data_IF_843077630586
#
_entry.id   IF_843077630586
#
_cell.length_a   1.000
_cell.length_b   1.000
_cell.length_c   1.000
_cell.angle_alpha   90.00
_cell.angle_beta   90.00
_cell.angle_gamma   90.00
#
_symmetry.space_group_name_H-M   'P 1'
#
loop_
_entity.id
_entity.type
_entity.pdbx_description
1 polymer ?
#
# COMPACT_ATOMS: atom_id res chain seq x y z
N UNK A 1 -3.81 -10.22 -16.75
CA UNK A 1 -2.77 -9.57 -15.38
C UNK A 1 -3.39 -9.54 -14.34
N UNK A 2 -2.45 -10.85 -13.48
CA UNK A 2 -3.13 -10.85 -11.65
C UNK A 2 -3.17 -9.16 -11.47
N UNK A 3 -3.62 -8.25 -10.96
CA UNK A 3 -3.80 -7.30 -10.24
C UNK A 3 -3.33 -7.65 -8.83
N UNK A 4 -1.94 -7.12 -8.47
CA UNK A 4 -1.30 -7.28 -6.99
C UNK A 4 -0.91 -6.25 -6.57
N UNK A 5 -1.64 -5.80 -4.89
CA UNK A 5 -0.98 -5.04 -4.47
C UNK A 5 0.02 -5.39 -3.12
N UNK A 6 0.95 -4.15 -2.65
CA UNK A 6 1.50 -4.81 -1.89
C UNK A 6 1.53 -3.17 -0.83
N UNK A 7 1.52 -3.53 0.61
CA UNK A 7 1.30 -2.63 1.25
C UNK A 7 2.23 -2.09 2.48
N UNK A 8 2.48 -0.90 2.42
CA UNK A 8 4.30 -0.39 2.70
C UNK A 8 4.17 0.52 3.89
N UNK A 9 4.63 0.32 4.75
CA UNK A 9 4.53 1.68 5.74
C UNK A 9 5.37 2.74 5.37
N UNK A 10 4.72 3.80 5.96
CA UNK A 10 5.05 5.38 5.34
C UNK A 10 5.24 5.39 7.31
N UNK A 11 7.22 5.77 7.05
CA UNK A 11 7.61 6.67 7.87
C UNK A 11 7.80 7.96 8.12
N UNK A 12 7.65 8.47 9.02
CA UNK A 12 7.78 9.88 9.06
C UNK A 12 9.28 9.71 9.07
N UNK A 13 10.10 10.72 8.41
CA UNK A 13 11.42 10.94 8.29
C UNK A 13 11.71 12.36 9.11
N UNK A 14 10.94 12.52 9.91
CA UNK A 14 11.70 13.87 10.95
C UNK A 14 11.84 12.96 12.30
N UNK A 15 11.57 11.96 12.55
CA UNK A 15 11.53 11.03 13.85
C UNK A 15 12.39 10.01 14.43
N UNK A 16 13.61 10.17 15.03
CA UNK A 16 14.64 9.06 14.71
C UNK A 16 13.98 7.46 15.41
N UNK A 17 12.39 7.58 15.65
CA UNK A 17 11.54 6.41 15.92
C UNK A 17 10.98 5.52 15.58
N UNK A 18 11.18 5.50 13.56
CA UNK A 18 10.74 5.34 13.09
C UNK A 18 9.13 4.98 12.77
N UNK A 19 8.52 6.39 13.76
CA UNK A 19 7.16 6.19 13.87
C UNK A 19 6.26 5.97 12.18
N UNK A 20 5.48 5.11 12.70
CA UNK A 20 4.34 4.23 11.20
C UNK A 20 3.49 5.67 11.44
N UNK A 21 3.35 6.50 10.49
CA UNK A 21 2.47 7.45 10.17
C UNK A 21 0.88 7.15 9.37
N UNK A 22 1.71 6.14 8.49
CA UNK A 22 0.42 5.51 7.64
C UNK A 22 0.66 4.65 6.86
N UNK A 23 0.53 3.95 5.57
CA UNK A 23 1.08 2.98 5.30
C UNK A 23 0.20 3.16 3.83
N UNK A 24 1.09 2.57 2.35
CA UNK A 24 0.84 3.16 1.03
C UNK A 24 0.29 1.73 0.70
N UNK A 25 -1.14 1.63 -0.39
CA UNK A 25 -0.96 0.40 -1.05
C UNK A 25 -0.54 0.67 -2.10
N UNK A 26 0.71 -0.14 -2.64
CA UNK A 26 1.65 0.33 -3.84
C UNK A 26 0.66 -1.27 -5.18
N UNK A 27 0.15 -0.55 -6.31
CA UNK A 27 0.13 -1.00 -7.42
C UNK A 27 1.40 -2.33 -7.86
N UNK A 28 1.99 -3.21 -7.40
CA UNK A 28 2.71 -4.17 -7.97
C UNK A 28 2.60 -4.73 -8.99
N UNK A 29 1.13 -4.35 -9.85
CA UNK A 29 1.08 -5.37 -11.23
C UNK A 29 1.70 -5.22 -12.28
N UNK A 30 2.36 -3.77 -12.04
CA UNK A 30 3.76 -3.94 -13.26
C UNK A 30 4.82 -3.84 -12.11
N UNK A 31 6.08 -4.83 -12.30
CA UNK A 31 7.43 -5.11 -11.86
C UNK A 31 8.14 -3.75 -12.18
N UNK A 32 7.91 -3.35 -13.29
CA UNK A 32 8.90 -2.02 -13.76
C UNK A 32 8.07 -0.59 -13.55
N UNK A 33 6.94 -0.98 -12.99
CA UNK A 33 5.81 0.14 -12.61
C UNK A 33 5.30 0.44 -11.68
N UNK A 34 5.70 0.21 -10.32
CA UNK A 34 5.24 0.68 -8.99
C UNK A 34 4.51 1.56 -8.73
N UNK A 35 3.48 1.89 -8.42
CA UNK A 35 2.96 3.17 -8.29
C UNK A 35 1.73 3.16 -6.86
N UNK A 36 1.72 3.75 -5.87
CA UNK A 36 0.87 4.58 -4.79
C UNK A 36 -0.46 4.27 -5.21
N UNK A 37 -1.28 3.46 -5.06
CA UNK A 37 -2.95 3.69 -5.36
C UNK A 37 -3.68 4.10 -3.94
N UNK A 38 -3.54 4.68 -2.96
CA UNK A 38 -3.69 4.37 -1.86
C UNK A 38 -3.23 4.49 -0.88
N UNK A 39 -3.38 5.66 0.40
CA UNK A 39 -2.72 5.83 1.27
C UNK A 39 -3.52 5.78 2.58
N UNK A 40 -3.55 5.20 3.73
CA UNK A 40 -3.88 5.05 4.83
C UNK A 40 -3.71 5.03 5.88
N UNK A 41 -3.97 5.72 7.23
CA UNK A 41 -3.72 5.87 8.56
C UNK A 41 -3.32 4.85 9.37
N UNK A 42 -3.92 3.39 8.78
CA UNK A 42 -4.32 1.97 9.78
C UNK A 42 -3.44 0.84 8.88
N UNK A 43 -2.92 0.21 9.27
CA UNK A 43 -2.75 -1.17 8.02
C UNK A 43 -3.84 -2.18 8.15
N UNK A 44 -5.01 -1.96 8.53
CA UNK A 44 -5.86 -2.99 8.40
C UNK A 44 -6.61 -2.10 7.23
N UNK A 45 -6.77 -1.01 6.91
CA UNK A 45 -7.42 -0.30 5.83
C UNK A 45 -6.84 -0.31 4.74
N UNK A 46 -5.32 -0.45 4.99
CA UNK A 46 -4.62 -0.35 3.93
C UNK A 46 -4.71 -1.72 3.26
N UNK A 47 -4.43 -3.23 4.24
CA UNK A 47 -4.52 -4.41 3.96
C UNK A 47 -6.16 -4.39 3.15
N UNK A 48 -7.21 -4.00 3.54
CA UNK A 48 -8.44 -4.17 2.98
C UNK A 48 -8.19 -3.65 1.47
N UNK A 49 -7.91 -2.31 1.51
CA UNK A 49 -7.81 -1.79 0.19
C UNK A 49 -6.87 -2.50 -0.79
N UNK A 50 -5.75 -3.18 -0.82
CA UNK A 50 -5.33 -3.80 -1.22
C UNK A 50 -5.62 -5.41 -1.72
N UNK A 51 -6.57 -6.20 -0.70
CA UNK A 51 -7.44 -7.07 -1.31
C UNK A 51 -8.95 -6.85 -2.04
N UNK A 52 -9.24 -5.67 -2.06
CA UNK A 52 -10.19 -5.07 -2.94
C UNK A 52 -9.77 -4.84 -4.16
N UNK A 53 -8.71 -4.00 -4.14
CA UNK A 53 -7.57 -3.67 -5.33
C UNK A 53 -7.59 -5.04 -6.28
N UNK A 54 -6.75 -6.25 -5.63
CA UNK A 54 -6.84 -7.40 -6.44
C UNK A 54 -8.17 -8.38 -6.78
N UNK A 55 -9.54 -8.04 -5.55
CA UNK A 55 -10.64 -8.76 -5.90
C UNK A 55 -11.32 -8.43 -7.21
N UNK A 56 -11.08 -6.68 -7.51
CA UNK A 56 -11.86 -6.15 -8.68
C UNK A 56 -11.73 -6.62 -10.15
N UNK A 57 -11.08 -7.70 -9.86
CA UNK A 57 -10.74 -8.64 -11.37
C UNK A 57 -11.13 -9.56 -11.35
N UNK A 58 -12.33 -10.16 -10.77
CA UNK A 58 -13.12 -11.50 -10.98
C UNK A 58 -14.69 -10.93 -11.48
#
# INVERSE_FOLDING_TARGET
MQKQARVEPIYEATDLNDKIIGWHVIDESQPDNETVVSEHETQAEAIKAAEEFEQREY
#
